data_IF_515154887531
#
_entry.id   IF_515154887531
#
_cell.length_a   1.000
_cell.length_b   1.000
_cell.length_c   1.000
_cell.angle_alpha   90.00
_cell.angle_beta   90.00
_cell.angle_gamma   90.00
#
_symmetry.space_group_name_H-M   'P 1'
#
loop_
_entity.id
_entity.type
_entity.pdbx_description
1 polymer ?
#
# COMPACT_ATOMS: atom_id res chain seq x y z
N UNK A 1 41.65 52.70 9.89
CA UNK A 1 41.92 52.04 8.92
C UNK A 1 40.95 50.60 9.32
N UNK A 2 40.94 49.96 10.76
CA UNK A 2 40.41 48.77 11.62
C UNK A 2 38.57 49.14 11.28
N UNK A 3 38.61 50.07 11.69
CA UNK A 3 37.14 50.24 11.73
C UNK A 3 36.25 49.91 9.81
N UNK A 4 36.73 50.60 9.27
CA UNK A 4 36.52 50.51 7.47
C UNK A 4 36.48 49.02 7.12
N UNK A 5 37.62 48.13 7.61
CA UNK A 5 37.52 46.59 7.28
C UNK A 5 36.62 45.93 8.23
N UNK A 6 36.39 46.21 9.19
CA UNK A 6 35.37 45.50 9.95
C UNK A 6 33.72 45.77 9.51
N UNK A 7 33.83 47.38 9.13
CA UNK A 7 32.46 47.80 8.43
C UNK A 7 32.23 47.04 7.02
N UNK A 8 33.15 47.05 6.14
CA UNK A 8 33.12 45.88 5.07
C UNK A 8 32.71 44.50 4.89
N UNK A 9 33.79 44.28 6.29
CA UNK A 9 33.65 42.49 6.85
C UNK A 9 32.47 41.94 6.92
N UNK A 10 31.43 43.00 7.47
CA UNK A 10 30.06 42.57 8.20
C UNK A 10 29.44 42.84 6.97
N UNK A 11 29.29 43.43 6.39
CA UNK A 11 28.77 44.14 5.32
C UNK A 11 28.06 43.09 4.23
N UNK A 12 29.23 42.18 4.04
CA UNK A 12 29.75 41.39 3.10
C UNK A 12 28.94 39.76 3.85
N UNK A 13 29.28 39.92 5.07
CA UNK A 13 28.33 38.28 5.80
C UNK A 13 27.44 38.68 5.36
N UNK A 14 26.18 39.77 5.76
CA UNK A 14 24.91 40.43 5.87
C UNK A 14 24.67 40.10 4.69
N UNK A 15 25.14 40.67 3.47
CA UNK A 15 24.59 39.85 1.94
C UNK A 15 24.28 38.70 1.32
N UNK A 16 25.78 38.07 1.99
CA UNK A 16 25.83 36.49 1.62
C UNK A 16 24.58 35.62 2.87
N UNK A 17 24.18 36.36 3.95
CA UNK A 17 23.50 35.77 4.83
C UNK A 17 21.66 35.67 3.82
N UNK A 18 21.80 36.87 3.67
CA UNK A 18 20.36 37.36 2.89
C UNK A 18 20.21 35.96 1.61
N UNK A 19 21.58 36.47 0.78
CA UNK A 19 21.47 35.44 -0.51
C UNK A 19 21.03 33.85 0.08
N UNK A 20 21.93 33.29 1.47
CA UNK A 20 21.84 32.16 1.38
C UNK A 20 19.82 31.44 2.25
N UNK A 21 19.26 32.66 2.98
CA UNK A 21 17.86 32.54 3.00
C UNK A 21 17.22 32.44 2.30
N UNK A 22 17.37 33.58 0.79
CA UNK A 22 16.50 33.25 -0.22
C UNK A 22 16.60 32.29 -1.26
N UNK A 23 18.12 31.58 -1.30
CA UNK A 23 17.88 30.41 -1.72
C UNK A 23 17.55 29.14 -1.14
N UNK A 24 17.04 29.24 0.16
CA UNK A 24 16.67 28.40 0.96
C UNK A 24 14.65 28.51 0.89
N UNK A 25 14.51 29.77 0.82
CA UNK A 25 13.32 29.62 0.63
C UNK A 25 12.90 29.37 -0.55
N UNK A 26 13.16 30.16 -1.47
CA UNK A 26 13.11 29.58 -3.02
C UNK A 26 13.05 27.43 -2.85
N UNK A 27 14.67 27.10 -2.68
CA UNK A 27 14.68 25.84 -2.28
C UNK A 27 13.16 25.21 -1.55
N UNK A 28 12.96 25.59 -0.43
CA UNK A 28 11.62 25.42 0.12
C UNK A 28 10.40 25.44 -0.31
N UNK A 29 10.00 26.94 -0.92
CA UNK A 29 8.69 26.89 -2.18
C UNK A 29 8.71 25.47 -3.05
N UNK A 30 9.96 25.74 -3.75
CA UNK A 30 10.36 24.51 -4.95
C UNK A 30 9.56 23.16 -4.59
N UNK A 31 10.19 22.59 -3.58
CA UNK A 31 9.84 21.42 -2.78
C UNK A 31 8.55 21.34 -2.10
N UNK A 32 7.86 22.15 -1.95
CA UNK A 32 6.03 22.28 -1.34
C UNK A 32 5.67 22.25 -2.60
N UNK A 33 6.01 22.85 -3.72
CA UNK A 33 5.25 22.97 -4.92
C UNK A 33 5.03 21.73 -5.71
N UNK A 34 6.52 20.77 -5.60
CA UNK A 34 6.65 19.74 -6.37
C UNK A 34 6.07 18.94 -5.26
N UNK A 35 5.89 18.89 -4.22
CA UNK A 35 4.98 17.85 -3.00
C UNK A 35 3.79 17.77 -3.55
N UNK A 36 3.35 18.95 -3.76
CA UNK A 36 1.75 19.39 -3.97
C UNK A 36 1.20 18.62 -4.99
N UNK A 37 2.47 18.86 -6.33
CA UNK A 37 2.35 18.33 -7.44
C UNK A 37 1.78 17.18 -7.67
N UNK A 38 3.05 15.60 -6.65
CA UNK A 38 2.66 14.78 -6.82
C UNK A 38 2.01 14.18 -5.93
N UNK A 39 1.12 14.61 -5.08
CA UNK A 39 -0.01 14.49 -4.46
C UNK A 39 -1.37 14.64 -4.76
N UNK A 40 -1.66 15.65 -5.63
CA UNK A 40 -3.22 16.16 -5.82
C UNK A 40 -3.04 16.22 -7.39
N UNK A 41 -2.13 15.80 -8.14
CA UNK A 41 -2.44 15.82 -9.68
C UNK A 41 -2.93 15.28 -10.27
N UNK A 42 -3.73 15.67 -11.43
CA UNK A 42 -4.22 14.63 -11.92
C UNK A 42 -3.22 13.61 -12.92
N UNK A 43 -2.32 14.06 -13.44
CA UNK A 43 -0.87 13.15 -13.77
C UNK A 43 -0.74 11.95 -13.02
N UNK A 44 -0.53 11.78 -11.17
CA UNK A 44 -1.34 10.80 -10.88
C UNK A 44 -2.17 10.02 -10.36
N UNK A 45 -3.04 10.47 -10.72
CA UNK A 45 -4.44 10.21 -10.46
C UNK A 45 -4.71 8.04 -10.92
N UNK A 46 -5.13 7.34 -10.42
CA UNK A 46 -5.19 5.67 -11.12
C UNK A 46 -6.31 6.01 -12.02
N UNK A 47 -6.60 5.99 -13.57
CA UNK A 47 -7.15 5.85 -14.23
C UNK A 47 -8.05 4.91 -14.25
N UNK A 48 -7.64 3.77 -13.84
CA UNK A 48 -8.18 2.46 -14.56
C UNK A 48 -7.69 1.10 -12.92
N UNK A 49 -8.88 1.09 -12.20
CA UNK A 49 -8.15 -0.12 -11.22
C UNK A 49 -9.09 -1.51 -11.44
N UNK A 50 -8.45 -2.56 -12.06
CA UNK A 50 -9.03 -4.05 -12.15
C UNK A 50 -8.86 -5.11 -11.39
N UNK A 51 -10.13 -5.81 -11.13
CA UNK A 51 -9.51 -7.14 -10.32
C UNK A 51 -9.57 -8.02 -10.79
N UNK A 52 -8.71 -9.06 -10.77
CA UNK A 52 -8.67 -10.31 -11.93
C UNK A 52 -8.95 -11.44 -10.74
N UNK A 53 -9.52 -12.49 -10.90
CA UNK A 53 -9.72 -13.92 -10.19
C UNK A 53 -10.59 -13.75 -9.63
N UNK A 54 -11.45 -12.97 -9.01
CA UNK A 54 -12.84 -13.12 -7.78
C UNK A 54 -14.09 -13.86 -9.00
N UNK A 55 -14.24 -14.75 -8.61
CA UNK A 55 -15.34 -15.77 -8.97
C UNK A 55 -16.53 -15.40 -7.70
N UNK A 56 -16.11 -15.15 -6.35
CA UNK A 56 -17.09 -15.63 -5.66
C UNK A 56 -17.06 -14.09 -4.48
N UNK A 57 -16.58 -13.30 -4.65
CA UNK A 57 -16.19 -12.42 -3.99
C UNK A 57 -16.66 -10.82 -4.25
N UNK A 58 -17.33 -10.07 -3.34
CA UNK A 58 -17.22 -8.91 -3.72
C UNK A 58 -16.45 -7.68 -4.22
N UNK A 59 -16.15 -7.64 -4.68
CA UNK A 59 -14.76 -6.70 -5.60
C UNK A 59 -14.77 -5.20 -5.14
N UNK A 60 -15.86 -4.94 -4.13
CA UNK A 60 -15.44 -3.53 -3.75
C UNK A 60 -15.19 -3.02 -2.20
N UNK A 61 -15.76 -4.19 -1.54
CA UNK A 61 -15.57 -4.63 -0.61
C UNK A 61 -13.83 -5.54 -0.12
N UNK A 62 -13.50 -5.86 -0.71
CA UNK A 62 -12.37 -7.03 -0.99
C UNK A 62 -11.25 -5.90 -1.06
N UNK A 63 -11.64 -4.87 -2.55
CA UNK A 63 -10.81 -3.17 -2.46
C UNK A 63 -10.80 -2.16 -1.04
N UNK A 64 -11.74 -2.20 -0.50
CA UNK A 64 -11.87 -1.18 0.50
C UNK A 64 -10.72 -1.85 1.70
N UNK A 65 -10.72 -3.57 1.83
CA UNK A 65 -9.99 -4.01 2.64
C UNK A 65 -8.80 -3.90 2.55
N UNK A 66 -7.99 -3.89 1.32
CA UNK A 66 -6.95 -4.07 0.63
C UNK A 66 -6.10 -3.02 0.65
N UNK A 67 -6.78 -1.65 0.24
CA UNK A 67 -6.66 -0.52 0.66
C UNK A 67 -6.06 -0.05 1.89
N UNK A 68 -7.41 -0.62 3.26
CA UNK A 68 -7.03 0.05 4.71
C UNK A 68 -5.50 -1.09 5.00
N UNK A 69 -5.69 -2.24 4.12
CA UNK A 69 -4.59 -3.05 4.78
C UNK A 69 -3.05 -2.20 4.24
N UNK A 70 -3.22 -1.79 3.08
CA UNK A 70 -1.97 -1.00 2.47
C UNK A 70 -1.68 0.62 3.45
N UNK A 71 -2.59 0.66 3.56
CA UNK A 71 -2.64 2.42 4.43
C UNK A 71 -1.93 1.61 5.76
N UNK A 72 -2.57 0.94 6.51
CA UNK A 72 -1.75 0.67 7.76
C UNK A 72 -0.51 0.24 7.48
N UNK A 73 0.32 -0.48 6.64
CA UNK A 73 1.34 -0.94 6.72
C UNK A 73 2.91 0.64 6.12
N UNK A 74 2.27 1.40 5.97
CA UNK A 74 3.85 2.57 5.56
C UNK A 74 2.62 4.40 6.14
N UNK A 75 3.12 4.64 6.09
CA UNK A 75 3.05 6.28 6.47
C UNK A 75 3.24 7.12 5.41
N UNK A 76 4.12 6.57 4.38
CA UNK A 76 4.15 7.81 2.94
C UNK A 76 2.81 7.07 2.17
N UNK A 77 2.48 5.35 2.43
CA UNK A 77 0.81 5.76 1.33
C UNK A 77 -0.16 6.30 2.10
N UNK A 78 0.28 6.98 3.42
CA UNK A 78 -1.36 7.14 3.90
C UNK A 78 -1.25 9.09 3.52
N UNK A 79 -0.13 9.43 3.15
CA UNK A 79 0.36 10.63 2.82
C UNK A 79 -0.49 10.66 1.69
N UNK A 80 0.05 10.10 0.36
CA UNK A 80 -0.21 9.65 -1.52
C UNK A 80 -1.94 9.74 -1.15
N UNK A 81 -2.36 8.73 -0.52
CA UNK A 81 -3.47 8.33 -0.70
C UNK A 81 -3.96 7.16 -1.77
N UNK A 82 -4.99 5.86 -1.55
CA UNK A 82 -5.38 5.18 -2.35
C UNK A 82 -5.90 5.78 -4.03
N UNK A 83 -5.85 7.00 -4.43
CA UNK A 83 -6.02 7.45 -5.33
C UNK A 83 -5.24 8.31 -6.48
N UNK A 84 -4.04 7.55 -5.54
CA UNK A 84 -2.74 8.34 -6.67
C UNK A 84 -1.97 7.13 -6.70
N UNK A 85 -1.41 7.19 -7.90
CA UNK A 85 -0.50 5.53 -8.52
C UNK A 85 0.55 5.31 -7.34
N UNK A 86 0.98 6.28 -7.05
CA UNK A 86 2.69 5.83 -6.01
C UNK A 86 1.75 5.09 -4.96
N UNK A 87 0.75 5.43 -4.58
CA UNK A 87 0.41 4.75 -3.21
C UNK A 87 0.06 2.97 -3.50
N UNK A 88 -0.05 2.54 -4.39
CA UNK A 88 -0.01 1.32 -5.57
C UNK A 88 1.62 0.90 -5.65
N UNK A 89 2.34 1.61 -6.12
CA UNK A 89 3.99 1.28 -6.27
C UNK A 89 4.71 0.74 -5.13
N UNK A 90 4.86 1.91 -4.38
CA UNK A 90 5.77 1.84 -3.37
C UNK A 90 5.03 0.91 -2.08
N UNK A 91 5.99 0.05 -1.63
CA UNK A 91 6.07 -0.15 -0.13
C UNK A 91 5.58 -1.49 -0.29
N UNK A 92 5.26 -2.23 1.05
CA UNK A 92 5.32 -3.96 0.88
C UNK A 92 3.58 -3.85 0.23
N UNK A 93 3.43 -5.13 -0.47
CA UNK A 93 2.30 -5.48 -1.01
C UNK A 93 1.98 -6.62 0.09
N UNK A 94 0.34 -6.68 0.65
CA UNK A 94 0.29 -7.57 1.26
C UNK A 94 -0.48 -9.02 0.65
N UNK A 95 0.53 -10.00 1.10
CA UNK A 95 -0.16 -11.06 0.58
C UNK A 95 -1.26 -12.09 1.12
N UNK A 96 -2.14 -11.78 2.40
CA UNK A 96 -2.93 -11.83 2.96
C UNK A 96 -4.02 -11.03 3.32
N UNK A 97 -4.96 -10.72 2.86
CA UNK A 97 -6.12 -9.67 4.43
C UNK A 97 -6.54 -10.63 5.16
N UNK A 98 -6.47 -10.16 6.42
CA UNK A 98 -7.26 -10.66 7.21
C UNK A 98 -8.66 -10.84 7.20
N UNK A 99 -9.15 -9.83 7.07
CA UNK A 99 -10.59 -9.48 6.55
C UNK A 99 -11.33 -10.31 5.60
N UNK A 100 -10.65 -11.17 4.67
CA UNK A 100 -11.16 -12.19 3.48
C UNK A 100 -10.11 -13.13 3.76
N UNK A 101 -9.59 -13.85 4.47
CA UNK A 101 -9.30 -14.99 4.53
C UNK A 101 -9.42 -16.63 3.43
N UNK A 102 -10.63 -15.81 3.01
CA UNK A 102 -10.75 -17.06 1.61
C UNK A 102 -10.10 -16.90 0.72
N UNK A 103 -9.33 -15.48 0.34
CA UNK A 103 -8.32 -15.11 -1.08
C UNK A 103 -6.79 -14.62 -0.06
N UNK A 104 -5.91 -15.25 -0.98
CA UNK A 104 -4.83 -14.71 -1.30
C UNK A 104 -5.05 -13.55 -2.03
N UNK A 105 -3.93 -12.69 -1.88
CA UNK A 105 -3.17 -11.73 -2.99
C UNK A 105 -2.28 -12.06 -3.84
N UNK A 106 -3.05 -12.77 -5.05
CA UNK A 106 -1.92 -12.77 -5.82
C UNK A 106 -0.78 -12.56 -6.45
N UNK A 107 -1.21 -11.01 -6.63
CA UNK A 107 -0.44 -9.90 -7.37
C UNK A 107 -1.27 -8.29 -7.36
N UNK A 108 -0.09 -7.78 -7.05
CA UNK A 108 -0.69 -5.67 -7.27
C UNK A 108 0.14 -5.33 -8.07
N UNK A 109 0.14 -5.49 -9.51
CA UNK A 109 0.84 -4.81 -10.90
C UNK A 109 0.27 -3.33 -11.08
N UNK A 110 1.48 -2.80 -10.80
CA UNK A 110 0.84 -1.61 -11.76
C UNK A 110 1.65 -0.66 -12.81
N UNK A 111 0.69 -0.21 -13.96
CA UNK A 111 1.16 0.25 -14.86
C UNK A 111 1.25 1.46 -14.80
N UNK A 112 2.34 2.03 -14.63
CA UNK A 112 2.80 3.67 -14.59
C UNK A 112 2.32 4.65 -15.58
N UNK A 113 2.10 4.43 -16.60
CA UNK A 113 2.43 4.92 -18.47
C UNK A 113 0.47 4.81 -18.64
N UNK A 114 0.19 3.76 -18.15
CA UNK A 114 -1.52 3.77 -18.83
C UNK A 114 -2.26 4.15 -16.92
N UNK A 115 -1.58 4.22 -16.36
CA UNK A 115 -1.98 5.01 -15.12
C UNK A 115 -3.13 3.73 -14.65
N UNK A 116 -2.86 2.47 -14.75
CA UNK A 116 -3.62 1.01 -14.22
C UNK A 116 -2.83 0.15 -13.12
N UNK A 117 -3.46 -0.30 -12.19
CA UNK A 117 -3.40 -0.85 -11.09
C UNK A 117 -4.37 -2.37 -11.55
N UNK A 118 -3.98 -3.53 -11.43
CA UNK A 118 -4.70 -4.53 -11.71
C UNK A 118 -3.91 -5.23 -10.49
N UNK A 119 -5.36 -5.67 -9.75
CA UNK A 119 -4.94 -6.45 -8.33
C UNK A 119 -5.79 -8.23 -8.92
N UNK A 120 -4.47 -9.20 -8.90
CA UNK A 120 -4.48 -10.51 -8.73
C UNK A 120 -4.96 -11.28 -8.02
N UNK A 121 -6.04 -11.82 -7.78
CA UNK A 121 -6.88 -12.33 -6.68
C UNK A 121 -7.05 -13.98 -7.33
N UNK A 122 -6.33 -14.51 -6.08
CA UNK A 122 -6.78 -16.16 -6.13
C UNK A 122 -7.33 -17.02 -4.82
N UNK A 123 -8.57 -17.34 -5.10
CA UNK A 123 -9.66 -17.58 -4.09
C UNK A 123 -8.26 -19.23 -3.37
N UNK A 124 -8.51 -19.42 -2.17
CA UNK A 124 -8.00 -20.45 -1.44
C UNK A 124 -8.62 -21.72 -1.64
N UNK A 125 -7.72 -23.15 -2.44
CA UNK A 125 -8.53 -24.31 -2.35
C UNK A 125 -7.85 -25.13 -0.59
N UNK A 126 -9.14 -25.91 -0.15
CA UNK A 126 -8.96 -26.59 1.01
C UNK A 126 -7.92 -27.63 1.10
N UNK A 127 -6.81 -27.43 1.56
CA UNK A 127 -5.47 -28.72 1.74
C UNK A 127 -5.92 -29.93 2.65
N UNK A 128 -6.69 -28.74 3.57
CA UNK A 128 -7.51 -30.18 4.95
C UNK A 128 -8.60 -29.32 5.34
N UNK A 129 -9.11 -29.94 6.62
CA UNK A 129 -9.96 -29.52 7.66
C UNK A 129 -9.55 -29.83 8.83
N UNK A 130 -9.74 -28.60 9.56
CA UNK A 130 -9.29 -28.64 11.32
C UNK A 130 -10.81 -28.47 11.70
N UNK A 131 -10.68 -29.61 12.61
CA UNK A 131 -12.42 -29.97 13.42
C UNK A 131 -11.95 -29.79 14.74
N UNK A 132 -12.83 -28.90 15.93
CA UNK A 132 -13.14 -28.40 17.16
C UNK A 132 -14.33 -29.29 17.54
N UNK A 133 -14.36 -30.33 17.72
CA UNK A 133 -15.77 -31.31 17.90
C UNK A 133 -16.83 -31.21 16.66
N UNK A 134 -17.57 -30.30 16.89
CA UNK A 134 -18.68 -30.80 15.66
C UNK A 134 -18.46 -29.31 14.93
N UNK A 135 -17.73 -28.45 15.05
CA UNK A 135 -17.14 -27.07 14.20
C UNK A 135 -15.59 -27.37 13.55
N UNK A 136 -15.85 -27.40 11.74
CA UNK A 136 -15.06 -27.84 11.24
C UNK A 136 -14.31 -26.92 10.09
N UNK A 137 -13.41 -26.20 9.97
CA UNK A 137 -12.73 -25.50 9.18
C UNK A 137 -12.10 -26.21 8.13
N UNK A 138 -12.16 -25.51 7.01
CA UNK A 138 -10.92 -26.01 5.46
C UNK A 138 -9.75 -24.41 6.01
N UNK A 139 -8.72 -25.42 6.02
CA UNK A 139 -7.43 -24.28 5.77
C UNK A 139 -6.56 -25.03 4.23
N UNK A 140 -5.79 -23.89 3.88
CA UNK A 140 -4.93 -24.26 2.82
C UNK A 140 -3.08 -24.79 3.45
N UNK A 141 -2.66 -25.12 1.82
CA UNK A 141 -1.37 -25.17 1.89
C UNK A 141 -0.73 -24.66 2.56
N UNK A 142 -1.05 -23.19 2.94
CA UNK A 142 -0.39 -22.46 4.10
C UNK A 142 -0.48 -22.34 5.28
N UNK A 143 -1.60 -23.23 5.95
CA UNK A 143 -1.77 -23.65 7.22
C UNK A 143 -3.25 -22.40 7.27
N UNK A 144 -3.27 -21.86 6.67
CA UNK A 144 -4.66 -20.62 7.26
C UNK A 144 -6.06 -21.28 6.84
N UNK A 145 -6.76 -20.76 8.04
CA UNK A 145 -7.68 -21.71 8.03
C UNK A 145 -8.73 -20.22 7.66
N UNK A 146 -9.66 -20.31 6.29
CA UNK A 146 -10.13 -19.52 5.36
C UNK A 146 -11.78 -19.76 5.52
N UNK A 147 -12.54 -21.21 5.79
CA UNK A 147 -13.99 -21.08 5.73
C UNK A 147 -14.71 -22.08 6.47
N UNK A 148 -15.51 -22.38 6.85
CA UNK A 148 -16.23 -23.54 7.75
C UNK A 148 -16.16 -25.07 6.47
N UNK A 149 -16.05 -25.70 7.04
CA UNK A 149 -16.47 -27.02 6.23
C UNK A 149 -17.29 -27.97 7.42
N UNK A 150 -18.10 -28.69 6.29
CA UNK A 150 -19.01 -30.29 6.60
C UNK A 150 -17.54 -31.00 7.45
N UNK A 151 -18.50 -31.83 8.48
CA UNK A 151 -17.15 -32.74 9.22
C UNK A 151 -17.54 -33.58 8.31
N UNK A 152 -16.33 -33.82 7.41
CA UNK A 152 -15.52 -35.37 6.77
C UNK A 152 -15.18 -36.39 7.10
N UNK A 153 -16.28 -37.48 6.66
CA UNK A 153 -15.56 -39.27 7.29
C UNK A 153 -14.81 -39.66 5.86
N UNK A 154 -13.56 -40.27 5.68
CA UNK A 154 -12.50 -40.62 5.06
C UNK A 154 -11.27 -40.51 4.90
N UNK A 155 -10.67 -40.46 3.99
CA UNK A 155 -9.29 -40.58 4.02
C UNK A 155 -8.97 -39.53 2.80
N UNK A 156 -9.76 -38.91 1.83
CA UNK A 156 -9.41 -38.07 0.71
C UNK A 156 -9.06 -36.50 0.68
N UNK A 157 -8.77 -36.24 1.94
CA UNK A 157 -8.43 -35.03 2.51
C UNK A 157 -8.05 -35.14 3.83
N UNK A 158 -6.67 -34.19 3.84
CA UNK A 158 -6.54 -34.54 5.14
C UNK A 158 -7.23 -33.83 6.30
N UNK A 159 -7.78 -34.81 7.71
CA UNK A 159 -8.77 -34.09 8.29
C UNK A 159 -7.73 -34.23 9.95
N UNK A 160 -7.59 -33.00 10.56
CA UNK A 160 -7.29 -32.73 11.97
C UNK A 160 -8.26 -32.63 12.96
N UNK A 161 -8.26 -33.78 14.14
CA UNK A 161 -8.95 -33.02 15.42
C UNK A 161 -8.14 -32.52 16.17
N UNK A 162 -8.46 -31.59 17.20
CA UNK A 162 -8.18 -30.49 18.44
C UNK A 162 -8.75 -31.01 19.36
#
# INVERSE_FOLDING_TARGET
>A
MEELVFQKKKRKLRGKVVLWSLILLFLGGALIGASYFVLYDDFFKVRQLEVTGSRSIDQERFLSQLKNEMLSASLWRAMLGPDNILFWEFGAKPESLPGSPIVSVAAVDVNLSARKVSVGVKEREIAGVLCRGDDCYGFDESGIVFARSPNIQGYLILKIDD
#
